data_IF_672966642173
#
_entry.id   IF_672966642173
#
_cell.length_a   1.000
_cell.length_b   1.000
_cell.length_c   1.000
_cell.angle_alpha   90.00
_cell.angle_beta   90.00
_cell.angle_gamma   90.00
#
_symmetry.space_group_name_H-M   'P 1'
#
loop_
_entity.id
_entity.type
_entity.pdbx_description
1 polymer ?
#
# COMPACT_ATOMS: atom_id res chain seq x y z
N UNK A 1 16.71 8.13 8.81
CA UNK A 1 15.97 7.25 9.40
C UNK A 1 14.63 6.80 8.32
N UNK A 2 15.30 5.80 7.37
CA UNK A 2 13.93 5.43 5.95
C UNK A 2 13.73 4.84 6.02
N UNK A 3 11.91 4.89 6.06
CA UNK A 3 11.12 4.28 4.88
C UNK A 3 10.46 2.83 5.62
N UNK A 4 10.12 2.67 7.10
CA UNK A 4 9.55 1.57 7.82
C UNK A 4 7.96 2.01 7.29
N UNK A 5 7.85 2.46 6.18
CA UNK A 5 6.13 2.31 5.90
C UNK A 5 6.49 2.94 4.34
N UNK A 6 5.76 1.92 3.53
CA UNK A 6 5.95 2.11 2.24
C UNK A 6 3.85 2.08 1.17
N UNK A 7 3.39 2.77 0.62
CA UNK A 7 2.14 2.96 0.14
C UNK A 7 2.07 2.11 -1.28
N UNK A 8 0.91 1.60 -1.48
CA UNK A 8 0.43 0.20 -2.27
C UNK A 8 -0.63 1.40 -2.98
N UNK A 9 -0.82 1.65 -4.02
CA UNK A 9 -2.34 1.66 -4.99
C UNK A 9 -1.60 2.37 -6.49
N UNK A 10 -3.01 2.87 -7.52
CA UNK A 10 -2.79 3.05 -8.80
C UNK A 10 -2.29 4.72 -9.11
N UNK A 11 -2.34 5.48 -8.03
CA UNK A 11 -1.91 6.94 -7.45
C UNK A 11 -0.37 6.83 -8.17
N UNK A 12 0.10 7.63 -8.99
CA UNK A 12 1.55 8.17 -9.15
C UNK A 12 2.22 8.18 -8.04
N UNK A 13 1.94 8.84 -7.15
CA UNK A 13 2.41 9.50 -5.59
C UNK A 13 2.49 8.18 -4.83
N UNK A 14 2.26 6.94 -5.05
CA UNK A 14 3.06 6.03 -4.21
C UNK A 14 3.69 5.15 -4.79
N UNK A 15 4.66 4.81 -3.19
CA UNK A 15 5.85 4.11 -3.53
C UNK A 15 5.88 3.00 -4.21
N UNK A 16 4.95 2.31 -4.37
CA UNK A 16 4.56 1.11 -5.44
C UNK A 16 3.10 1.05 -6.07
N UNK A 17 3.45 1.64 -7.33
CA UNK A 17 2.56 1.98 -7.99
C UNK A 17 2.18 0.73 -8.98
N UNK A 18 0.49 0.34 -8.88
CA UNK A 18 0.01 -0.50 -9.30
C UNK A 18 -0.64 -0.29 -10.77
N UNK A 19 -0.53 -0.30 -11.81
CA UNK A 19 -1.58 0.23 -12.88
C UNK A 19 -2.76 -0.67 -13.04
N UNK A 20 -3.43 -1.19 -11.95
CA UNK A 20 -5.08 -2.05 -12.56
C UNK A 20 -6.00 -1.09 -11.93
N UNK A 21 -7.18 -0.65 -12.92
CA UNK A 21 -8.41 -0.26 -12.16
C UNK A 21 -9.14 -0.66 -11.41
N UNK A 22 -8.84 -2.44 -10.50
CA UNK A 22 -8.96 -2.09 -9.61
C UNK A 22 -8.11 -1.99 -8.47
N UNK A 23 -7.02 -1.33 -8.46
CA UNK A 23 -6.36 -0.97 -7.25
C UNK A 23 -7.30 0.35 -6.82
N UNK A 24 -7.01 0.57 -5.65
CA UNK A 24 -7.54 1.83 -5.90
C UNK A 24 -6.50 2.73 -5.28
N UNK A 25 -6.98 4.51 -5.80
CA UNK A 25 -5.28 5.29 -5.70
C UNK A 25 -5.06 5.37 -4.40
N UNK A 26 -5.26 4.92 -3.48
CA UNK A 26 -4.57 4.57 -2.34
C UNK A 26 -5.09 3.06 -1.55
N UNK A 27 -4.24 2.10 -1.74
CA UNK A 27 -4.77 1.12 -2.08
C UNK A 27 -4.31 0.19 -0.40
N UNK A 28 -3.13 0.12 -0.34
CA UNK A 28 -2.93 -0.42 1.41
C UNK A 28 -1.39 0.40 2.09
N UNK A 29 -0.85 -0.25 2.91
CA UNK A 29 0.40 0.24 3.55
C UNK A 29 1.29 -0.92 4.22
N UNK A 30 2.44 -0.71 3.27
CA UNK A 30 3.40 -1.78 4.13
C UNK A 30 4.14 -0.86 5.28
N UNK A 31 4.22 -1.70 6.60
CA UNK A 31 4.69 -1.38 7.57
C UNK A 31 5.80 -2.03 7.83
N UNK A 32 6.97 -1.97 7.79
CA UNK A 32 8.23 -2.75 8.01
C UNK A 32 8.18 -2.58 9.96
N UNK A 33 7.76 -4.22 10.58
CA UNK A 33 8.14 -3.80 11.96
C UNK A 33 9.47 -4.83 12.33
N UNK A 34 10.14 -4.84 13.56
CA UNK A 34 11.02 -5.39 14.03
C UNK A 34 11.14 -6.73 13.53
N UNK A 35 9.87 -7.53 13.68
CA UNK A 35 10.03 -8.98 13.25
C UNK A 35 8.88 -9.26 12.17
N UNK A 36 8.81 -8.51 11.27
CA UNK A 36 8.08 -9.03 9.83
C UNK A 36 7.24 -7.93 9.10
N UNK A 37 6.54 -7.95 8.40
CA UNK A 37 6.07 -6.79 7.48
C UNK A 37 4.49 -7.07 7.96
N UNK A 38 3.94 -5.80 8.08
CA UNK A 38 2.58 -5.68 8.31
C UNK A 38 1.78 -5.08 6.83
N UNK A 39 0.49 -5.54 6.47
CA UNK A 39 0.45 -5.21 5.56
C UNK A 39 -1.31 -4.70 5.89
N UNK A 40 -1.76 -3.23 5.94
CA UNK A 40 -2.71 -2.76 6.41
C UNK A 40 -3.73 -2.03 5.21
N UNK A 41 -4.74 -2.44 4.96
CA UNK A 41 -5.70 -2.16 3.94
C UNK A 41 -6.16 -0.40 4.29
N UNK A 42 -6.13 0.29 3.48
CA UNK A 42 -6.49 1.66 3.72
C UNK A 42 -7.43 2.08 2.16
N UNK A 43 -8.17 1.19 1.62
CA UNK A 43 -9.05 1.08 0.65
C UNK A 43 -10.18 1.01 1.31
N UNK A 44 -10.69 2.33 0.92
CA UNK A 44 -12.40 1.72 1.19
C UNK A 44 -13.69 0.94 0.36
N UNK A 45 -13.00 0.87 -1.01
CA UNK A 45 -13.86 0.73 -2.09
C UNK A 45 -13.23 -1.05 -2.68
N UNK A 46 -12.29 -1.04 -1.94
CA UNK A 46 -11.37 -2.42 -2.71
C UNK A 46 -11.46 -3.49 -1.42
N UNK A 47 -11.28 -4.64 -1.57
CA UNK A 47 -10.37 -5.78 -0.31
C UNK A 47 -9.08 -5.70 -1.32
N UNK A 48 -8.03 -6.08 -0.22
CA UNK A 48 -6.52 -6.85 -0.13
C UNK A 48 -7.03 -7.93 -0.83
N UNK A 49 -6.58 -8.33 -1.41
CA UNK A 49 -6.78 -9.95 -2.09
C UNK A 49 -5.66 -10.90 -1.54
#
# INVERSE_FOLDING_TARGET
MAGDRLQLGRAEDNDIIIKDNKCSRYHAVLEMREHGLVIKNISTNNRVF
#
